data_IF_298037394706
#
_entry.id   IF_298037394706
#
_cell.length_a   1.000
_cell.length_b   1.000
_cell.length_c   1.000
_cell.angle_alpha   90.00
_cell.angle_beta   90.00
_cell.angle_gamma   90.00
#
_symmetry.space_group_name_H-M   'P 1'
#
loop_
_entity.id
_entity.type
_entity.pdbx_description
1 polymer ?
#
# COMPACT_ATOMS: atom_id res chain seq x y z
N UNK A 1 -11.80 -29.88 0.45
CA UNK A 1 -12.21 -31.50 0.12
C UNK A 1 -10.89 -32.20 0.99
N UNK A 2 -11.93 -33.19 2.07
CA UNK A 2 -11.42 -34.50 2.10
C UNK A 2 -10.08 -33.99 2.82
N UNK A 3 -10.13 -34.42 4.51
CA UNK A 3 -9.72 -34.88 5.59
C UNK A 3 -8.92 -36.30 4.94
N UNK A 4 -8.12 -37.25 5.62
CA UNK A 4 -7.38 -38.09 5.88
C UNK A 4 -7.20 -38.53 7.32
N UNK A 5 -7.58 -39.64 7.84
CA UNK A 5 -7.68 -39.99 8.98
C UNK A 5 -6.54 -41.31 9.12
N UNK A 6 -5.87 -40.75 9.96
CA UNK A 6 -5.43 -42.45 10.87
C UNK A 6 -4.86 -44.02 10.90
N UNK A 7 -4.01 -44.04 12.00
CA UNK A 7 -3.84 -45.52 11.89
C UNK A 7 -2.41 -45.74 10.92
N UNK A 8 -1.30 -46.46 11.93
CA UNK A 8 -1.13 -47.31 12.84
C UNK A 8 0.21 -47.93 13.09
N UNK A 9 0.89 -48.30 14.28
CA UNK A 9 1.71 -49.06 14.50
C UNK A 9 2.78 -48.79 15.98
N UNK A 10 2.85 -49.72 16.81
CA UNK A 10 3.63 -49.74 18.29
C UNK A 10 5.00 -50.26 17.56
N UNK A 11 6.17 -49.84 18.73
CA UNK A 11 7.30 -50.44 19.10
C UNK A 11 8.32 -49.52 18.60
N UNK A 12 8.88 -49.19 20.16
CA UNK A 12 9.98 -50.09 20.86
C UNK A 12 11.33 -49.94 20.39
N UNK A 13 12.06 -49.43 21.51
CA UNK A 13 13.57 -49.48 21.87
C UNK A 13 13.98 -48.64 20.76
N UNK A 14 15.20 -47.81 21.77
CA UNK A 14 16.27 -47.05 20.89
C UNK A 14 17.57 -47.48 20.62
N UNK A 15 18.12 -47.77 19.54
CA UNK A 15 19.62 -47.96 19.53
C UNK A 15 20.12 -47.19 18.14
N UNK A 16 21.38 -46.17 18.75
CA UNK A 16 22.18 -44.79 18.13
C UNK A 16 21.85 -45.58 16.51
N UNK A 17 21.92 -44.64 15.38
CA UNK A 17 22.26 -45.35 14.06
C UNK A 17 23.19 -43.52 13.73
N UNK A 18 24.06 -43.74 13.48
CA UNK A 18 25.19 -42.78 12.29
C UNK A 18 24.70 -41.82 11.77
N UNK A 19 25.71 -40.85 12.39
CA UNK A 19 25.95 -39.39 11.54
C UNK A 19 25.65 -39.54 9.86
N UNK A 20 24.55 -38.67 10.01
CA UNK A 20 24.76 -38.68 8.36
C UNK A 20 24.67 -36.50 8.19
N UNK A 21 25.66 -36.46 7.76
CA UNK A 21 25.84 -34.83 7.77
C UNK A 21 24.48 -34.35 6.68
N UNK A 22 23.42 -33.90 7.04
CA UNK A 22 22.48 -33.53 6.08
C UNK A 22 22.87 -32.11 5.65
N UNK A 23 23.60 -31.84 4.43
CA UNK A 23 24.22 -30.51 3.97
C UNK A 23 22.80 -29.24 4.40
N UNK A 24 23.38 -28.19 5.42
CA UNK A 24 22.20 -27.04 5.34
C UNK A 24 22.17 -26.82 3.60
N UNK A 25 21.04 -26.54 3.08
CA UNK A 25 20.64 -26.42 1.85
C UNK A 25 20.54 -25.03 2.28
N UNK A 26 21.42 -24.04 2.05
CA UNK A 26 21.60 -22.25 1.55
C UNK A 26 20.37 -22.10 0.64
N UNK A 27 19.57 -22.31 1.03
CA UNK A 27 18.46 -21.39 -0.33
C UNK A 27 18.92 -19.80 -0.10
N UNK A 28 19.19 -19.55 -0.86
CA UNK A 28 19.76 -18.02 -1.53
C UNK A 28 18.26 -17.97 -2.15
N UNK A 29 17.42 -17.19 -1.85
CA UNK A 29 16.09 -16.64 -1.64
C UNK A 29 17.11 -15.58 -2.61
N UNK A 30 16.66 -15.36 -4.06
CA UNK A 30 17.10 -14.01 -4.90
C UNK A 30 15.51 -13.83 -4.49
N UNK A 31 16.27 -11.94 -4.05
CA UNK A 31 15.57 -11.04 -3.57
C UNK A 31 14.63 -10.93 -4.61
N UNK A 32 13.27 -10.92 -4.70
CA UNK A 32 12.62 -10.96 -5.62
C UNK A 32 12.19 -9.52 -5.78
N UNK A 33 12.88 -8.51 -6.24
CA UNK A 33 12.56 -7.22 -6.37
C UNK A 33 11.16 -6.80 -7.07
N UNK A 34 10.62 -6.09 -6.21
CA UNK A 34 8.65 -5.57 -6.45
C UNK A 34 8.96 -4.62 -7.78
N UNK A 35 8.87 -5.18 -8.70
CA UNK A 35 7.96 -4.88 -10.15
C UNK A 35 7.02 -4.07 -10.44
N UNK A 36 6.43 -2.84 -10.02
CA UNK A 36 5.40 -2.14 -10.43
C UNK A 36 5.16 -0.80 -10.01
N UNK A 37 3.79 -0.11 -10.59
CA UNK A 37 3.68 1.29 -10.30
C UNK A 37 2.89 1.48 -8.94
N UNK A 38 3.06 2.17 -7.89
CA UNK A 38 2.40 2.14 -6.94
C UNK A 38 1.16 3.88 -7.15
N UNK A 39 0.38 4.02 -6.32
CA UNK A 39 0.01 5.11 -6.34
C UNK A 39 -0.69 5.05 -5.09
N UNK A 40 -0.72 6.68 -4.62
CA UNK A 40 -0.48 6.69 -2.74
C UNK A 40 -2.40 7.00 -2.82
N UNK A 41 -3.02 6.72 -1.62
CA UNK A 41 -4.50 8.00 -1.17
C UNK A 41 -4.58 8.43 -0.11
N UNK A 42 -4.34 9.49 -0.03
CA UNK A 42 -3.94 10.25 1.29
C UNK A 42 -5.68 10.64 1.74
N UNK A 43 -5.44 11.52 3.03
CA UNK A 43 -6.63 12.36 3.39
C UNK A 43 -6.40 12.66 4.64
N UNK A 44 -7.12 14.13 5.21
CA UNK A 44 -7.01 14.63 5.97
C UNK A 44 -7.02 13.93 7.73
N UNK A 45 -7.73 12.74 7.42
CA UNK A 45 -7.30 11.74 8.97
C UNK A 45 -7.45 10.25 7.64
N UNK A 46 -5.47 10.08 8.15
CA UNK A 46 -5.06 8.57 7.31
C UNK A 46 -5.66 7.16 7.85
N UNK A 47 -6.79 7.84 8.83
CA UNK A 47 -7.25 5.99 9.29
C UNK A 47 -8.61 6.31 9.17
N UNK A 48 -9.35 7.73 9.46
CA UNK A 48 -10.86 8.30 9.78
C UNK A 48 -12.00 7.70 8.78
N UNK A 49 -12.71 7.16 9.08
CA UNK A 49 -13.82 7.45 8.58
C UNK A 49 -14.59 8.56 8.07
N UNK A 50 -15.39 9.05 7.20
CA UNK A 50 -15.95 9.96 6.78
C UNK A 50 -15.19 10.48 5.07
N UNK A 51 -14.00 10.62 4.77
CA UNK A 51 -13.37 11.38 3.73
C UNK A 51 -13.89 10.35 2.53
N UNK A 52 -14.61 9.20 2.77
CA UNK A 52 -14.74 8.63 1.42
C UNK A 52 -13.69 7.69 0.55
N UNK A 53 -12.32 8.05 1.17
CA UNK A 53 -11.04 7.33 0.25
C UNK A 53 -11.66 5.89 0.52
N UNK A 54 -12.36 5.11 1.02
CA UNK A 54 -12.48 3.72 1.40
C UNK A 54 -13.31 3.42 -0.35
N UNK A 55 -14.41 3.60 -0.73
CA UNK A 55 -15.16 4.12 -1.56
C UNK A 55 -14.56 4.03 -2.63
N UNK A 56 -13.51 5.14 -2.51
CA UNK A 56 -12.81 5.67 -3.91
C UNK A 56 -12.02 4.63 -4.27
N UNK A 57 -11.12 3.86 -3.45
CA UNK A 57 -10.12 2.92 -3.34
C UNK A 57 -10.69 1.32 -4.13
N UNK A 58 -12.14 1.32 -3.87
CA UNK A 58 -12.63 0.07 -4.41
C UNK A 58 -13.07 0.06 -5.51
N UNK A 59 -13.57 1.85 -6.02
CA UNK A 59 -13.92 1.81 -7.36
C UNK A 59 -12.68 1.89 -8.10
N UNK A 60 -11.52 2.44 -7.95
CA UNK A 60 -10.11 2.33 -8.38
C UNK A 60 -9.75 0.75 -8.58
N UNK A 61 -9.74 -0.14 -7.59
CA UNK A 61 -9.46 -1.56 -8.10
C UNK A 61 -10.39 -1.89 -9.13
N UNK A 62 -11.74 -1.63 -9.22
CA UNK A 62 -12.66 -2.33 -10.13
C UNK A 62 -12.49 -2.03 -11.42
N UNK A 63 -11.78 -0.64 -11.71
CA UNK A 63 -11.82 0.33 -12.87
C UNK A 63 -10.67 0.06 -13.49
N UNK A 64 -9.19 -0.14 -12.67
CA UNK A 64 -8.21 0.12 -13.06
C UNK A 64 -7.19 -0.99 -12.75
N UNK A 65 -7.65 -1.75 -11.85
CA UNK A 65 -6.92 -3.32 -11.86
C UNK A 65 -5.92 -3.22 -10.65
N UNK A 66 -5.83 -1.98 -10.25
CA UNK A 66 -4.58 -2.01 -8.91
C UNK A 66 -5.48 -2.82 -7.70
N UNK A 67 -4.25 -3.68 -7.19
CA UNK A 67 -4.33 -4.14 -6.12
C UNK A 67 -4.32 -3.08 -4.87
N UNK A 68 -5.06 -3.06 -3.65
CA UNK A 68 -5.54 -1.83 -2.79
C UNK A 68 -4.56 -2.81 -1.44
N UNK A 69 -3.97 -2.21 -0.88
CA UNK A 69 -3.61 -2.08 0.29
C UNK A 69 -3.16 -0.85 1.44
N UNK A 70 -4.14 -0.97 2.12
CA UNK A 70 -4.28 -0.37 3.40
C UNK A 70 -3.55 -0.81 4.29
N UNK A 71 -2.48 0.29 5.11
CA UNK A 71 -1.86 0.06 5.87
C UNK A 71 -2.55 0.02 7.72
N UNK A 72 -3.58 0.59 7.90
CA UNK A 72 -4.08 0.08 8.57
C UNK A 72 -5.00 -0.73 8.55
N UNK A 73 -6.09 -1.83 7.63
CA UNK A 73 -5.99 -2.77 7.69
C UNK A 73 -5.14 -4.06 7.42
N UNK A 74 -3.78 -3.69 7.32
CA UNK A 74 -2.68 -4.46 7.29
C UNK A 74 -2.40 -4.98 8.96
N UNK A 75 -2.42 -3.44 9.74
CA UNK A 75 -1.40 -3.53 11.29
C UNK A 75 -2.64 -3.87 11.76
N UNK A 76 -4.18 -4.06 11.56
CA UNK A 76 -5.55 -4.69 12.50
C UNK A 76 -5.55 -6.41 12.10
N UNK A 77 -4.77 -6.51 11.10
CA UNK A 77 -4.90 -8.44 10.87
C UNK A 77 -3.63 -8.67 11.47
N UNK A 78 -2.88 -7.95 11.29
CA UNK A 78 -1.23 -8.68 12.30
C UNK A 78 -1.52 -8.18 14.03
N UNK A 79 -2.43 -6.80 14.36
CA UNK A 79 -2.86 -7.16 15.97
C UNK A 79 -3.68 -8.39 16.28
N UNK A 80 -4.54 -8.60 14.93
CA UNK A 80 -5.11 -9.81 15.63
C UNK A 80 -5.08 -11.23 15.33
N UNK A 81 -3.49 -11.07 14.87
CA UNK A 81 -3.11 -12.46 14.19
C UNK A 81 -2.10 -13.01 15.29
N UNK A 82 -2.15 -12.40 16.65
CA UNK A 82 -1.61 -13.05 17.92
C UNK A 82 0.10 -12.94 17.47
N UNK A 83 0.28 -11.98 16.58
CA UNK A 83 2.28 -12.13 16.43
C UNK A 83 2.61 -11.49 17.79
N UNK A 84 4.08 -11.48 17.73
CA UNK A 84 5.08 -10.74 18.50
C UNK A 84 4.64 -9.19 18.47
N UNK A 85 4.16 -8.35 17.67
CA UNK A 85 4.06 -6.97 17.33
C UNK A 85 2.49 -6.88 17.40
N UNK A 86 1.30 -7.62 18.18
CA UNK A 86 0.17 -7.57 17.89
C UNK A 86 -0.11 -6.53 19.14
N UNK A 87 0.45 -7.06 20.19
CA UNK A 87 0.45 -6.16 21.63
C UNK A 87 0.88 -4.52 21.40
N UNK A 88 1.88 -4.61 20.65
CA UNK A 88 2.36 -2.71 20.53
C UNK A 88 1.86 -2.16 19.64
N UNK A 89 1.05 -2.87 18.83
CA UNK A 89 0.41 -2.16 17.38
C UNK A 89 -1.08 -1.90 17.83
N UNK A 90 -1.43 -3.09 19.00
CA UNK A 90 -2.87 -2.67 19.52
C UNK A 90 -2.75 -1.39 20.38
N UNK A 91 -2.03 -1.12 20.90
CA UNK A 91 -1.46 0.01 22.10
C UNK A 91 -1.30 1.32 21.46
N UNK A 92 -0.64 1.24 19.92
CA UNK A 92 -0.49 2.32 19.31
C UNK A 92 -1.46 3.07 18.70
N UNK A 93 -2.20 1.94 17.72
CA UNK A 93 -3.61 1.91 16.92
C UNK A 93 -4.72 2.52 17.98
N UNK A 94 -5.29 2.55 19.45
CA UNK A 94 -5.86 2.59 20.16
C UNK A 94 -5.44 4.08 20.76
N UNK A 95 -4.28 4.22 20.74
CA UNK A 95 -4.06 6.17 20.89
C UNK A 95 -3.49 6.55 19.83
N UNK A 96 -4.43 6.60 18.73
CA UNK A 96 -4.20 7.17 17.22
C UNK A 96 -2.70 7.60 17.10
N UNK A 97 -1.73 6.37 17.69
CA UNK A 97 -0.54 6.85 17.11
C UNK A 97 0.05 6.40 15.88
N UNK A 98 1.29 6.30 15.14
CA UNK A 98 1.82 5.92 14.19
C UNK A 98 2.81 4.74 14.37
N UNK A 99 2.76 3.76 13.99
CA UNK A 99 3.43 2.02 14.40
C UNK A 99 4.61 2.56 13.86
N UNK A 100 5.75 2.06 14.53
CA UNK A 100 6.80 1.89 13.88
C UNK A 100 7.17 1.44 11.87
N UNK A 101 8.15 2.53 11.37
CA UNK A 101 7.76 2.67 10.13
C UNK A 101 8.29 0.81 9.58
N UNK A 102 9.48 0.06 10.32
CA UNK A 102 10.05 -0.75 9.95
C UNK A 102 8.91 -1.80 9.82
N UNK A 103 7.92 -1.97 11.25
CA UNK A 103 6.67 -3.41 10.73
C UNK A 103 5.75 -2.95 9.87
N UNK A 104 5.31 -1.71 9.79
CA UNK A 104 4.69 -1.27 8.82
C UNK A 104 5.34 -1.68 7.13
N UNK A 105 6.59 -1.22 6.81
CA UNK A 105 6.66 -1.48 5.68
C UNK A 105 6.83 -3.33 5.52
N UNK A 106 7.67 -4.03 6.56
CA UNK A 106 7.49 -4.96 6.78
C UNK A 106 6.11 -6.22 6.24
N UNK A 107 4.80 -5.77 6.58
CA UNK A 107 3.28 -5.75 6.21
C UNK A 107 3.21 -5.30 4.63
N UNK A 108 3.27 -4.07 4.61
CA UNK A 108 3.21 -3.54 3.27
C UNK A 108 4.21 -4.54 2.20
N UNK A 109 5.46 -4.52 2.28
CA UNK A 109 5.73 -5.33 1.24
C UNK A 109 5.46 -7.17 1.05
N UNK A 110 5.38 -7.69 2.31
CA UNK A 110 4.53 -8.67 2.38
C UNK A 110 3.47 -8.97 1.47
N UNK A 111 2.87 -8.14 1.89
CA UNK A 111 1.61 -7.89 1.09
C UNK A 111 1.58 -8.04 -0.60
N UNK A 112 2.20 -6.92 -0.90
CA UNK A 112 2.83 -7.02 -2.30
C UNK A 112 3.20 -7.83 -3.20
N UNK A 113 4.47 -8.58 -2.69
CA UNK A 113 5.30 -9.66 -2.97
C UNK A 113 4.38 -10.61 -3.12
N UNK A 114 3.04 -11.24 -1.97
CA UNK A 114 2.45 -12.43 -2.21
C UNK A 114 0.68 -12.17 -2.98
N UNK A 115 0.65 -11.26 -3.46
CA UNK A 115 -0.60 -10.33 -4.54
C UNK A 115 -0.13 -10.76 -6.13
N UNK A 116 1.13 -10.66 -6.16
CA UNK A 116 1.75 -11.25 -7.52
C UNK A 116 1.14 -9.86 -9.05
N UNK A 117 0.27 -8.89 -8.41
CA UNK A 117 0.26 -7.79 -9.38
C UNK A 117 1.24 -6.87 -9.17
N UNK A 118 1.26 -5.65 -10.51
CA UNK A 118 2.54 -4.86 -10.56
C UNK A 118 1.64 -3.61 -10.30
N UNK A 119 0.24 -3.66 -10.15
CA UNK A 119 -0.07 -2.18 -9.93
C UNK A 119 -0.74 -1.58 -8.55
N UNK A 120 0.06 -1.22 -7.52
CA UNK A 120 -0.59 -1.06 -6.31
C UNK A 120 -1.00 0.37 -5.50
N UNK A 121 -2.24 0.03 -5.27
CA UNK A 121 -2.87 1.03 -4.40
C UNK A 121 -3.11 1.39 -3.03
N UNK A 122 -1.81 2.13 -2.58
CA UNK A 122 -2.04 1.97 -0.84
C UNK A 122 -2.36 3.25 -0.53
N UNK A 123 -3.45 2.64 0.69
CA UNK A 123 -4.33 3.65 1.49
C UNK A 123 -3.36 4.18 2.85
N UNK A 124 -3.69 5.34 3.10
CA UNK A 124 -3.14 5.87 4.33
C UNK A 124 -1.83 5.76 4.76
N UNK A 125 -0.74 5.63 3.86
CA UNK A 125 0.41 5.47 3.78
C UNK A 125 1.21 6.11 2.94
N UNK A 126 2.53 7.07 3.04
CA UNK A 126 3.40 6.85 4.11
C UNK A 126 2.73 7.88 5.02
N UNK A 127 2.79 7.72 6.67
CA UNK A 127 2.32 8.50 7.59
C UNK A 127 2.92 9.58 7.99
N UNK A 128 4.27 8.93 8.20
CA UNK A 128 5.45 10.22 8.00
C UNK A 128 6.94 10.21 7.27
N UNK A 129 7.78 11.10 7.18
CA UNK A 129 8.93 11.02 6.56
C UNK A 129 9.88 10.01 6.78
N UNK A 130 9.76 8.89 7.83
CA UNK A 130 10.53 8.03 7.89
C UNK A 130 9.72 6.72 7.25
N UNK A 131 8.33 6.53 7.14
CA UNK A 131 7.74 5.50 6.26
C UNK A 131 8.16 5.62 5.01
N UNK A 132 8.10 7.25 4.53
CA UNK A 132 8.05 7.31 3.04
C UNK A 132 9.90 7.06 2.29
N UNK A 133 10.59 7.50 3.08
CA UNK A 133 12.28 6.61 3.15
C UNK A 133 12.54 5.50 2.96
N UNK A 134 11.63 4.63 3.97
CA UNK A 134 11.61 3.52 4.19
C UNK A 134 11.04 2.79 3.04
N UNK A 135 10.12 2.96 2.85
CA UNK A 135 9.22 2.57 1.44
C UNK A 135 10.19 2.82 0.11
N UNK A 136 10.56 3.75 0.06
CA UNK A 136 11.54 4.17 -1.03
C UNK A 136 12.36 3.23 -1.29
N UNK A 137 12.91 3.22 -0.13
CA UNK A 137 14.21 2.36 0.01
C UNK A 137 14.18 0.90 0.15
N UNK A 138 13.25 0.54 0.67
CA UNK A 138 13.31 -1.39 0.75
C UNK A 138 12.19 -1.75 -0.84
N UNK A 139 11.54 -1.22 -0.88
CA UNK A 139 10.73 -1.48 -2.04
C UNK A 139 11.79 -0.88 -3.70
N UNK A 140 12.20 0.47 -3.51
CA UNK A 140 12.59 0.74 -4.80
C UNK A 140 11.76 1.88 -6.17
N UNK A 141 10.53 1.42 -5.30
CA UNK A 141 9.49 2.37 -5.85
C UNK A 141 8.76 3.32 -5.04
N UNK A 142 9.21 4.51 -6.06
CA UNK A 142 8.90 5.63 -5.76
C UNK A 142 7.03 6.15 -6.50
N UNK A 143 6.10 6.69 -5.94
CA UNK A 143 4.76 6.77 -6.58
C UNK A 143 4.51 7.77 -7.39
N UNK A 144 3.38 6.89 -8.21
CA UNK A 144 3.55 7.74 -9.85
C UNK A 144 2.96 8.93 -9.23
N UNK A 145 1.81 9.11 -8.37
CA UNK A 145 1.12 10.24 -7.76
C UNK A 145 0.50 9.50 -6.80
N UNK A 146 -0.31 10.89 -6.03
CA UNK A 146 -0.79 10.80 -4.77
C UNK A 146 -2.17 11.10 -4.94
N UNK A 147 -3.16 10.84 -4.58
CA UNK A 147 -4.99 10.81 -4.51
C UNK A 147 -4.79 11.63 -3.33
N UNK A 148 -5.06 13.38 -3.34
CA UNK A 148 -4.87 13.22 -2.41
C UNK A 148 -6.73 13.77 -1.64
N UNK A 149 -8.31 13.69 -1.14
CA UNK A 149 -8.79 13.06 -1.01
C UNK A 149 -9.53 13.92 -0.02
N UNK A 150 -9.52 15.55 -0.41
CA UNK A 150 -9.43 16.88 -0.15
C UNK A 150 -11.47 17.15 0.67
N UNK A 151 -11.93 16.83 2.02
CA UNK A 151 -12.44 16.79 2.71
C UNK A 151 -12.55 17.78 4.25
N UNK A 152 -13.80 18.63 4.07
CA UNK A 152 -13.66 19.35 5.05
C UNK A 152 -14.02 18.55 6.43
N UNK A 153 -13.52 18.72 7.75
CA UNK A 153 -13.42 18.20 9.06
C UNK A 153 -14.98 17.93 9.39
N UNK A 154 -15.88 19.45 9.40
CA UNK A 154 -17.38 18.98 9.69
C UNK A 154 -18.02 17.78 8.66
N UNK A 155 -17.76 18.08 7.37
CA UNK A 155 -18.58 17.30 6.14
C UNK A 155 -17.91 15.71 6.72
N UNK A 156 -16.61 15.50 7.17
CA UNK A 156 -16.31 13.74 7.79
C UNK A 156 -16.93 13.68 9.06
N UNK A 157 -16.91 14.64 10.06
CA UNK A 157 -17.65 14.01 11.03
C UNK A 157 -19.22 14.07 10.70
N UNK A 158 -19.66 14.92 10.14
CA UNK A 158 -21.54 14.40 9.70
C UNK A 158 -21.34 12.70 8.90
N UNK A 159 -20.58 12.33 8.24
CA UNK A 159 -20.53 11.36 7.78
C UNK A 159 -20.06 10.26 8.85
N UNK A 160 -19.23 10.58 9.66
CA UNK A 160 -18.92 9.45 10.53
C UNK A 160 -20.12 9.04 11.22
N UNK A 161 -20.93 10.27 12.03
CA UNK A 161 -22.27 10.19 13.10
C UNK A 161 -23.17 9.13 12.29
N UNK A 162 -23.89 9.38 10.59
CA UNK A 162 -24.42 8.51 10.24
C UNK A 162 -24.12 7.36 10.06
N UNK A 163 -22.99 6.68 9.85
CA UNK A 163 -22.52 5.26 9.54
C UNK A 163 -22.65 4.59 10.83
N UNK A 164 -22.94 3.34 10.75
CA UNK A 164 -23.11 2.17 11.01
C UNK A 164 -21.90 1.24 11.14
N UNK A 165 -20.67 1.55 11.42
CA UNK A 165 -19.19 1.06 11.52
C UNK A 165 -18.20 1.96 12.07
N UNK A 166 -18.85 1.17 13.35
CA UNK A 166 -18.01 1.35 14.96
C UNK A 166 -16.75 0.33 14.56
N UNK A 167 -15.36 0.52 14.52
CA UNK A 167 -14.36 0.40 14.98
C UNK A 167 -14.62 0.49 16.28
N UNK A 168 -13.46 0.02 16.94
CA UNK A 168 -12.91 -0.21 18.14
C UNK A 168 -12.38 0.84 18.79
N UNK A 169 -11.50 1.26 17.95
CA UNK A 169 -10.57 2.88 17.37
C UNK A 169 -11.26 3.28 17.07
N UNK A 170 -12.44 3.81 16.49
CA UNK A 170 -12.87 5.12 16.32
C UNK A 170 -13.89 6.44 17.66
N UNK A 171 -13.14 6.32 18.01
CA UNK A 171 -13.22 7.40 19.42
C UNK A 171 -12.99 8.73 18.95
N UNK A 172 -13.76 9.62 20.04
CA UNK A 172 -13.00 11.14 19.42
C UNK A 172 -11.86 11.76 19.65
N UNK A 173 -11.75 10.97 20.94
CA UNK A 173 -10.17 11.24 21.16
C UNK A 173 -8.91 10.58 20.74
N UNK A 174 -9.24 9.65 19.86
CA UNK A 174 -8.50 9.11 19.05
C UNK A 174 -8.37 9.96 17.57
N UNK A 175 -9.49 9.86 17.32
CA UNK A 175 -9.67 11.15 15.90
C UNK A 175 -8.89 11.98 16.31
N UNK A 176 -9.01 12.87 17.23
CA UNK A 176 -8.39 14.12 17.83
C UNK A 176 -6.77 14.11 17.71
N UNK A 177 -6.14 12.77 18.20
CA UNK A 177 -4.92 12.86 18.11
C UNK A 177 -4.54 12.30 17.09
N UNK A 178 -5.05 11.31 15.97
CA UNK A 178 -5.32 10.88 14.51
C UNK A 178 -5.15 12.47 13.63
N UNK A 179 -5.84 13.47 13.96
CA UNK A 179 -5.80 14.57 13.03
C UNK A 179 -4.27 15.69 13.82
N UNK A 180 -3.76 15.47 14.79
CA UNK A 180 -2.71 15.99 15.40
C UNK A 180 -1.37 15.81 14.56
N UNK A 181 -1.35 14.21 14.78
CA UNK A 181 -0.62 13.05 14.46
C UNK A 181 -0.22 13.50 12.81
N UNK A 182 -1.37 13.66 11.93
CA UNK A 182 -1.13 13.74 10.32
C UNK A 182 -1.14 15.03 10.18
N UNK A 183 -0.99 16.40 10.82
CA UNK A 183 -0.80 18.17 10.94
C UNK A 183 0.38 17.85 11.11
N UNK A 184 1.27 17.18 11.78
CA UNK A 184 2.29 17.15 12.57
C UNK A 184 3.58 16.10 11.61
N UNK A 185 3.33 14.81 11.22
CA UNK A 185 3.94 14.21 10.61
C UNK A 185 3.66 13.74 9.08
N UNK A 186 2.11 13.72 8.56
CA UNK A 186 1.70 13.00 7.31
C UNK A 186 1.50 14.49 6.37
N UNK A 187 1.56 15.52 6.75
CA UNK A 187 1.08 17.08 6.35
C UNK A 187 2.85 17.13 5.26
N UNK A 188 3.70 16.95 6.12
CA UNK A 188 4.94 17.28 5.43
C UNK A 188 5.50 16.29 4.32
N UNK A 189 4.52 14.47 4.20
CA UNK A 189 5.04 13.66 3.10
C UNK A 189 4.12 14.42 1.61
N UNK A 190 2.88 15.17 2.08
CA UNK A 190 1.84 15.47 1.01
C UNK A 190 2.44 16.39 0.54
N UNK A 191 3.47 17.67 1.46
CA UNK A 191 4.01 18.91 0.56
C UNK A 191 5.35 18.35 -0.07
N UNK A 192 5.97 17.44 0.21
CA UNK A 192 7.40 16.72 -0.48
C UNK A 192 6.57 16.19 -1.77
N UNK A 193 5.90 15.26 -1.80
CA UNK A 193 4.91 14.98 -3.14
C UNK A 193 4.71 16.08 -3.65
N UNK A 194 3.73 17.11 -2.97
CA UNK A 194 3.50 18.06 -4.12
C UNK A 194 4.89 18.89 -4.56
N UNK A 195 5.31 19.39 -3.74
CA UNK A 195 6.58 19.89 -4.72
C UNK A 195 7.30 19.42 -5.81
N UNK A 196 7.02 17.79 -6.06
CA UNK A 196 7.74 17.09 -7.61
C UNK A 196 6.47 16.93 -7.92
N UNK A 197 5.21 17.94 -8.15
CA UNK A 197 4.14 17.89 -8.88
C UNK A 197 3.45 17.03 -9.38
N UNK A 198 3.37 15.30 -8.19
CA UNK A 198 2.96 14.30 -7.83
C UNK A 198 1.45 14.03 -7.37
N UNK A 199 1.17 15.49 -6.66
CA UNK A 199 -0.26 15.57 -5.29
C UNK A 199 -1.35 15.68 -6.34
N UNK A 200 -2.25 14.50 -6.78
CA UNK A 200 -3.48 15.40 -7.47
C UNK A 200 -4.95 15.56 -6.16
N UNK A 201 -4.88 16.82 -5.97
CA UNK A 201 -6.50 17.12 -5.08
C UNK A 201 -7.97 16.58 -5.70
N UNK A 202 -8.52 16.03 -4.71
CA UNK A 202 -9.81 15.52 -5.36
C UNK A 202 -11.19 16.14 -4.14
N UNK A 203 -11.72 16.85 -4.52
CA UNK A 203 -12.64 17.56 -3.62
C UNK A 203 -13.75 16.14 -3.11
N UNK A 204 -13.59 15.54 -2.22
CA UNK A 204 -14.47 14.55 -1.58
C UNK A 204 -15.56 15.08 -0.95
N UNK A 205 -15.97 16.38 -0.41
CA UNK A 205 -16.88 16.69 -0.18
C UNK A 205 -18.34 16.46 -1.36
N UNK A 206 -17.90 16.50 -2.35
CA UNK A 206 -19.13 16.36 -3.46
C UNK A 206 -19.48 15.11 -3.33
N UNK A 207 -20.25 14.49 -4.55
CA UNK A 207 -21.30 13.04 -4.14
C UNK A 207 -20.35 12.05 -4.77
N UNK A 208 -20.38 11.14 -4.49
CA UNK A 208 -19.24 9.96 -4.53
C UNK A 208 -18.93 9.82 -6.20
N UNK A 209 -20.13 9.62 -6.86
CA UNK A 209 -19.67 9.60 -8.39
C UNK A 209 -19.04 10.59 -9.33
N UNK A 210 -19.10 11.88 -8.71
CA UNK A 210 -18.51 13.11 -9.41
C UNK A 210 -17.23 12.81 -8.67
N UNK A 211 -16.86 12.61 -7.39
CA UNK A 211 -15.69 12.51 -6.76
C UNK A 211 -14.72 11.09 -7.58
N UNK A 212 -15.46 9.79 -8.27
CA UNK A 212 -15.21 9.26 -8.91
C UNK A 212 -14.66 9.63 -9.94
N UNK A 213 -15.33 10.59 -11.15
CA UNK A 213 -15.17 10.82 -12.42
C UNK A 213 -13.79 12.05 -12.06
N UNK A 214 -13.65 12.64 -11.17
CA UNK A 214 -12.56 13.41 -11.09
C UNK A 214 -10.94 12.43 -10.46
N UNK A 215 -11.45 11.71 -10.02
CA UNK A 215 -10.43 10.33 -10.11
C UNK A 215 -10.25 9.63 -11.48
N UNK A 216 -11.06 9.31 -12.41
CA UNK A 216 -10.96 8.79 -13.38
C UNK A 216 -10.11 9.72 -14.52
N UNK A 217 -10.30 11.15 -14.23
CA UNK A 217 -9.49 12.27 -14.90
C UNK A 217 -7.99 12.20 -14.33
N UNK A 218 -7.53 11.90 -13.03
CA UNK A 218 -6.07 11.45 -13.02
C UNK A 218 -5.69 10.22 -13.53
N UNK A 219 -6.07 9.40 -13.62
CA UNK A 219 -5.63 8.06 -14.08
C UNK A 219 -5.43 8.07 -16.11
N UNK A 220 -6.30 8.88 -15.94
CA UNK A 220 -6.35 8.71 -17.86
C UNK A 220 -5.16 9.30 -18.29
N UNK A 221 -4.86 10.72 -17.37
CA UNK A 221 -4.13 11.50 -17.83
C UNK A 221 -2.48 11.20 -17.86
N UNK A 222 -2.43 10.14 -16.84
CA UNK A 222 -1.38 9.11 -16.27
C UNK A 222 -1.19 7.96 -17.30
N UNK A 223 -2.32 7.60 -17.92
CA UNK A 223 -2.05 6.50 -19.06
C UNK A 223 -1.57 6.86 -20.14
N UNK A 224 -2.19 7.89 -20.46
CA UNK A 224 -1.42 8.63 -21.63
C UNK A 224 -0.35 9.10 -21.75
N UNK A 225 0.16 9.76 -20.24
CA UNK A 225 1.74 9.79 -19.82
C UNK A 225 2.73 8.31 -20.17
N UNK A 226 1.85 7.82 -19.79
CA UNK A 226 2.85 6.10 -20.16
C UNK A 226 3.09 5.98 -21.44
N UNK A 227 1.90 5.89 -22.09
CA UNK A 227 2.02 5.60 -23.88
C UNK A 227 2.85 6.57 -24.15
N UNK A 228 2.85 7.78 -24.31
CA UNK A 228 3.67 8.25 -24.65
C UNK A 228 5.14 8.02 -24.16
N UNK A 229 5.46 8.20 -22.97
CA UNK A 229 7.24 7.59 -22.84
C UNK A 229 7.17 6.44 -23.16
N UNK A 230 6.44 5.28 -23.66
CA UNK A 230 6.72 3.63 -24.38
C UNK A 230 6.93 3.92 -25.80
N UNK A 231 6.59 5.36 -26.51
CA UNK A 231 6.63 5.30 -27.53
C UNK A 231 7.58 6.58 -27.83
N UNK A 232 8.19 6.88 -27.10
CA UNK A 232 9.18 7.98 -27.34
C UNK A 232 11.15 6.64 -27.33
N UNK A 233 10.99 5.84 -26.56
CA UNK A 233 12.00 4.42 -26.37
C UNK A 233 11.99 3.86 -27.33
N UNK A 234 11.13 3.35 -28.31
CA UNK A 234 11.09 2.67 -29.19
C UNK A 234 11.75 3.34 -30.69
N UNK A 235 11.74 4.71 -30.73
CA UNK A 235 12.68 5.40 -32.03
C UNK A 235 13.88 5.64 -32.17
N UNK A 236 14.41 4.70 -31.22
CA UNK A 236 16.24 4.75 -30.78
C UNK A 236 16.52 3.16 -31.92
N UNK A 237 15.85 2.86 -33.10
CA UNK A 237 16.75 1.69 -33.84
C UNK A 237 17.45 2.52 -35.13
N UNK A 238 19.18 2.69 -35.23
CA UNK A 238 19.27 3.33 -36.53
C UNK A 238 19.27 2.36 -37.78
N UNK A 239 18.33 2.19 -38.64
CA UNK A 239 18.34 1.63 -39.75
C UNK A 239 19.68 2.46 -40.72
N UNK A 240 20.81 2.16 -40.31
CA UNK A 240 21.68 2.71 -41.42
C UNK A 240 22.02 1.88 -42.61
N UNK A 241 21.23 1.69 -43.63
CA UNK A 241 21.27 1.46 -44.60
C UNK A 241 22.55 2.35 -45.61
N UNK A 242 23.63 1.10 -46.04
CA UNK A 242 24.73 1.76 -47.15
C UNK A 242 24.52 1.39 -48.57
N UNK A 243 23.20 1.94 -49.55
CA UNK A 243 23.60 2.11 -50.59
C UNK A 243 25.25 2.80 -51.15
N UNK A 244 26.24 2.05 -51.45
CA UNK A 244 27.40 3.19 -52.51
C UNK A 244 27.14 2.37 -53.80
N UNK A 245 26.57 3.65 -53.94
CA UNK A 245 26.99 3.27 -56.06
C UNK A 245 28.30 4.00 -56.58
N UNK A 246 28.81 4.12 -57.06
CA UNK A 246 29.66 4.66 -58.63
C UNK A 246 30.88 4.87 -58.37
N UNK A 247 32.25 4.44 -58.49
CA UNK A 247 31.99 4.71 -59.71
C UNK A 247 33.19 3.49 -60.66
#
# INVERSE_FOLDING_TARGET
>A
MFLKLFQRGKTGEASDLESNEESDDERQGSEKRLKGSAAFSKSHDPGGPGSGKGTQCANIVKHFGYSHFSAGDLLRAERDSGSENGTMIKNMIKKGEIVPSEVTIKLLQRAMEEDGNDKFLIDGFPRNEENRAAFESVTEIEPEFVLFFDCPEEEMEKRVLNRNQNRDDDNIETIRNRFKVYMESSLPVIEYYNSKGKVHKIDAAKPIDQVFEAVKEVFSSHEDRMSTRNCASISRSPICGNETVAA
#
